data_IF_360043068477
#
_entry.id   IF_360043068477
#
_cell.length_a   1.000
_cell.length_b   1.000
_cell.length_c   1.000
_cell.angle_alpha   90.00
_cell.angle_beta   90.00
_cell.angle_gamma   90.00
#
_symmetry.space_group_name_H-M   'P 1'
#
loop_
_entity.id
_entity.type
_entity.pdbx_description
1 polymer ?
#
# COMPACT_ATOMS: atom_id res chain seq x y z
N UNK A 1 -6.12 -21.15 10.94
CA UNK A 1 -6.85 -20.41 12.15
C UNK A 1 -7.28 -19.11 10.89
N UNK A 2 -8.43 -18.22 11.63
CA UNK A 2 -9.15 -17.40 10.69
C UNK A 2 -9.23 -16.01 11.67
N UNK A 3 -8.75 -14.54 11.31
CA UNK A 3 -8.69 -13.55 11.92
C UNK A 3 -10.52 -13.00 12.17
N UNK A 4 -10.89 -12.44 13.01
CA UNK A 4 -11.99 -11.91 13.32
C UNK A 4 -11.59 -10.39 13.47
N UNK A 5 -12.45 -9.36 12.76
CA UNK A 5 -11.71 -8.04 12.25
C UNK A 5 -10.01 -7.43 12.33
N UNK A 6 -10.02 -6.70 12.71
CA UNK A 6 -8.45 -6.15 12.68
C UNK A 6 -7.88 -5.01 13.71
N UNK A 7 -7.38 -5.15 14.62
CA UNK A 7 -7.26 -4.14 16.00
C UNK A 7 -8.09 -3.40 16.11
N UNK A 8 -9.38 -4.27 16.10
CA UNK A 8 -10.77 -3.47 16.58
C UNK A 8 -10.23 -2.79 17.78
N UNK A 9 -10.06 -3.17 18.91
CA UNK A 9 -9.23 -2.04 19.83
C UNK A 9 -9.06 -0.82 19.76
N UNK A 10 -8.69 -0.60 18.60
CA UNK A 10 -8.28 1.11 18.58
C UNK A 10 -9.24 1.56 17.47
N UNK A 11 -10.73 0.81 17.30
CA UNK A 11 -11.34 1.70 17.09
C UNK A 11 -12.19 2.56 17.60
N UNK A 12 -12.30 3.73 16.88
CA UNK A 12 -13.11 5.38 17.70
C UNK A 12 -14.32 4.79 17.92
N UNK A 13 -15.20 4.20 16.90
CA UNK A 13 -16.25 3.40 17.36
C UNK A 13 -16.71 2.06 17.86
N UNK A 14 -16.81 1.24 18.68
CA UNK A 14 -16.66 0.33 19.23
C UNK A 14 -18.77 -0.52 19.35
N UNK A 15 -18.94 -1.28 18.21
CA UNK A 15 -20.57 -2.01 18.43
C UNK A 15 -20.37 -3.21 19.18
N UNK A 16 -21.08 -2.95 20.37
CA UNK A 16 -21.19 -4.76 21.06
C UNK A 16 -21.82 -6.02 19.69
N UNK A 17 -22.51 -5.00 19.06
CA UNK A 17 -23.12 -6.61 18.35
C UNK A 17 -22.03 -6.92 16.84
N UNK A 18 -21.36 -6.55 16.19
CA UNK A 18 -20.05 -6.42 15.32
C UNK A 18 -19.62 -7.71 15.33
N UNK A 19 -18.58 -7.46 16.23
CA UNK A 19 -17.22 -8.78 16.24
C UNK A 19 -18.63 -10.04 17.01
N UNK A 20 -19.23 -10.08 17.79
CA UNK A 20 -20.11 -11.35 17.49
C UNK A 20 -20.69 -11.73 16.47
N UNK A 21 -21.40 -10.78 15.83
CA UNK A 21 -21.78 -10.99 13.81
C UNK A 21 -20.60 -11.38 13.20
N UNK A 22 -19.14 -10.93 12.80
CA UNK A 22 -18.56 -11.33 11.97
C UNK A 22 -18.63 -12.80 12.83
N UNK A 23 -17.88 -13.13 14.03
CA UNK A 23 -17.26 -14.47 14.05
C UNK A 23 -18.86 -15.67 14.20
N UNK A 24 -19.48 -15.56 14.27
CA UNK A 24 -20.93 -16.29 14.19
C UNK A 24 -21.08 -16.37 12.63
N UNK A 25 -20.79 -15.68 11.74
CA UNK A 25 -20.87 -15.36 9.97
C UNK A 25 -19.94 -16.15 9.87
N UNK A 26 -18.59 -16.49 10.40
CA UNK A 26 -17.54 -17.26 10.04
C UNK A 26 -17.84 -18.32 10.00
N UNK A 27 -17.88 -18.39 11.96
CA UNK A 27 -18.35 -20.08 12.17
C UNK A 27 -19.85 -21.05 11.05
N UNK A 28 -20.87 -19.81 10.71
CA UNK A 28 -21.40 -20.45 9.88
C UNK A 28 -21.19 -20.92 8.43
N UNK A 29 -20.02 -20.35 7.75
CA UNK A 29 -19.32 -20.58 6.93
C UNK A 29 -18.43 -21.56 6.54
N UNK A 30 -18.08 -21.72 7.79
CA UNK A 30 -16.09 -22.45 7.88
C UNK A 30 -16.41 -24.05 8.58
N UNK A 31 -17.22 -23.44 9.52
CA UNK A 31 -17.76 -24.79 10.46
C UNK A 31 -17.50 -24.56 11.74
N UNK A 32 -17.67 -25.26 13.03
CA UNK A 32 -17.42 -24.82 14.78
C UNK A 32 -16.15 -25.19 14.89
N UNK A 33 -15.74 -26.31 14.12
CA UNK A 33 -14.17 -26.69 14.09
C UNK A 33 -13.41 -25.84 13.64
N UNK A 34 -13.13 -24.42 12.85
CA UNK A 34 -12.43 -23.19 12.92
C UNK A 34 -12.49 -22.57 13.62
N UNK A 35 -10.79 -22.89 13.93
CA UNK A 35 -9.79 -21.98 15.30
C UNK A 35 -9.99 -20.63 14.39
N UNK A 36 -10.76 -19.74 15.22
CA UNK A 36 -11.02 -18.20 15.32
C UNK A 36 -10.15 -17.36 16.03
N UNK A 37 -9.87 -16.31 15.90
CA UNK A 37 -9.10 -15.02 16.67
C UNK A 37 -8.92 -13.80 16.19
N UNK A 38 -8.67 -12.89 17.12
CA UNK A 38 -8.64 -11.82 16.97
C UNK A 38 -7.26 -10.99 17.36
N UNK A 39 -6.80 -10.01 16.72
CA UNK A 39 -5.19 -9.18 16.88
C UNK A 39 -5.97 -7.97 17.04
N UNK A 40 -4.85 -7.63 18.52
CA UNK A 40 -4.39 -6.33 18.63
C UNK A 40 -3.46 -5.98 19.27
N UNK A 41 -3.19 -4.46 19.29
CA UNK A 41 -1.75 -4.11 20.00
C UNK A 41 -1.88 -4.00 21.54
N UNK A 42 -1.18 -3.90 22.13
CA UNK A 42 -0.98 -3.75 23.76
C UNK A 42 -0.49 -2.62 24.05
N UNK A 43 -1.32 -1.70 23.74
CA UNK A 43 -1.61 -0.25 23.95
C UNK A 43 -2.36 -0.47 25.52
N UNK A 44 -1.80 -0.52 26.86
CA UNK A 44 -2.07 -0.87 28.36
C UNK A 44 -3.22 -2.03 28.10
N UNK A 45 -4.07 -1.78 28.67
CA UNK A 45 -5.30 -3.06 28.78
C UNK A 45 -6.35 -2.97 27.89
N UNK A 46 -6.30 -1.64 27.23
CA UNK A 46 -7.97 -1.30 26.82
C UNK A 46 -8.07 -2.03 25.58
N UNK A 47 -7.41 -1.55 24.48
CA UNK A 47 -7.27 -2.53 22.97
C UNK A 47 -7.77 -4.13 23.23
N UNK A 48 -6.65 -4.68 24.25
CA UNK A 48 -7.19 -6.24 24.11
C UNK A 48 -8.65 -6.46 25.05
N UNK A 49 -9.06 -5.39 25.99
CA UNK A 49 -9.91 -5.55 26.70
C UNK A 49 -11.34 -5.21 25.30
N UNK A 50 -11.51 -4.24 24.20
CA UNK A 50 -12.20 -3.88 23.15
C UNK A 50 -12.17 -4.60 22.10
N UNK A 51 -11.35 -4.95 21.55
CA UNK A 51 -10.64 -5.92 20.41
C UNK A 51 -11.12 -7.34 20.98
N UNK A 52 -11.17 -8.02 21.85
CA UNK A 52 -11.26 -9.53 21.84
C UNK A 52 -12.93 -9.93 22.35
N UNK A 53 -13.01 -11.25 21.46
CA UNK A 53 -14.41 -11.58 21.81
C UNK A 53 -14.28 -13.39 22.42
N UNK A 54 -15.74 -13.43 23.07
CA UNK A 54 -15.88 -15.11 23.16
C UNK A 54 -15.97 -15.76 22.14
N UNK A 55 -15.22 -17.20 22.20
CA UNK A 55 -14.76 -17.57 21.41
C UNK A 55 -14.20 -17.55 19.89
N UNK A 56 -13.17 -17.05 20.16
CA UNK A 56 -12.01 -16.46 19.55
C UNK A 56 -10.94 -16.60 20.36
N UNK A 57 -9.37 -16.90 20.26
CA UNK A 57 -8.25 -16.38 20.71
C UNK A 57 -7.93 -15.53 20.45
N UNK A 58 -7.72 -14.67 21.74
CA UNK A 58 -6.94 -13.65 21.40
C UNK A 58 -5.23 -13.94 21.03
N UNK A 59 -4.82 -12.07 20.44
CA UNK A 59 -3.21 -12.54 20.08
C UNK A 59 -3.17 -11.38 20.03
N UNK A 60 -1.82 -11.35 19.89
CA UNK A 60 -1.47 -9.76 20.48
C UNK A 60 -0.36 -9.23 19.28
N UNK A 61 -0.24 -8.08 18.59
CA UNK A 61 0.68 -7.36 17.93
C UNK A 61 1.91 -6.18 18.25
N UNK A 62 2.90 -6.24 18.09
CA UNK A 62 3.43 -5.33 18.30
C UNK A 62 5.25 -5.40 17.66
N UNK A 63 5.73 -3.94 17.29
CA UNK A 63 6.90 -4.28 16.74
C UNK A 63 8.45 -4.46 17.45
N UNK A 64 9.46 -4.97 17.18
CA UNK A 64 10.75 -5.03 17.36
C UNK A 64 10.78 -4.42 18.93
N UNK A 65 11.57 -5.05 20.23
CA UNK A 65 11.07 -4.09 21.22
C UNK A 65 12.23 -4.94 22.27
N UNK A 66 12.48 -4.26 23.56
CA UNK A 66 13.38 -5.00 24.07
C UNK A 66 12.49 -6.10 25.02
N UNK A 67 13.52 -7.18 25.25
CA UNK A 67 12.79 -8.46 26.26
C UNK A 67 11.36 -7.98 27.41
N UNK A 68 12.01 -6.88 27.94
CA UNK A 68 10.85 -6.77 29.03
C UNK A 68 9.41 -6.43 28.73
N UNK A 69 9.94 -5.13 27.88
CA UNK A 69 8.39 -4.78 26.99
C UNK A 69 7.80 -6.41 26.36
N UNK A 70 8.54 -7.45 25.65
CA UNK A 70 7.72 -8.48 25.18
C UNK A 70 7.42 -9.42 26.03
N UNK A 71 8.08 -9.70 27.49
CA UNK A 71 7.70 -9.96 28.61
C UNK A 71 6.15 -9.26 29.14
N UNK A 72 6.43 -8.63 29.42
CA UNK A 72 4.93 -7.52 30.04
C UNK A 72 3.77 -8.15 28.85
N UNK A 73 3.65 -7.70 27.30
CA UNK A 73 2.67 -7.76 26.43
C UNK A 73 2.35 -9.31 26.45
N UNK A 74 2.94 -10.62 26.44
CA UNK A 74 2.89 -11.65 26.86
C UNK A 74 1.80 -11.86 28.41
N UNK A 75 2.20 -11.52 29.39
CA UNK A 75 1.89 -11.45 30.57
C UNK A 75 0.37 -10.58 30.41
N UNK A 76 -0.09 -9.63 29.93
CA UNK A 76 -1.13 -8.88 29.63
C UNK A 76 -2.16 -9.98 28.52
N UNK A 77 -1.67 -11.08 27.79
CA UNK A 77 -2.35 -11.60 26.59
C UNK A 77 -2.93 -13.00 27.33
N UNK A 78 -1.73 -13.49 28.56
CA UNK A 78 -2.17 -14.51 29.27
C UNK A 78 -3.30 -14.42 30.18
N UNK A 79 -3.40 -13.08 30.86
CA UNK A 79 -5.01 -12.88 31.32
C UNK A 79 -5.97 -13.13 30.63
N UNK A 80 -6.22 -12.11 29.52
CA UNK A 80 -7.51 -13.29 28.56
C UNK A 80 -7.32 -14.35 28.10
N UNK A 81 -6.37 -15.08 27.97
CA UNK A 81 -6.66 -16.32 27.21
C UNK A 81 -6.52 -17.62 28.43
N UNK A 82 -6.74 -16.52 29.72
CA UNK A 82 -6.54 -18.05 31.05
C UNK A 82 -5.32 -19.07 30.55
N UNK A 83 -4.23 -18.25 30.72
CA UNK A 83 -2.85 -19.49 30.18
C UNK A 83 -3.16 -20.01 28.75
N UNK A 84 -3.42 -19.69 27.74
CA UNK A 84 -3.74 -20.09 26.65
C UNK A 84 -2.93 -19.68 25.78
N UNK A 85 -2.41 -20.09 24.21
CA UNK A 85 -1.62 -20.20 23.66
C UNK A 85 -0.96 -18.88 23.50
N UNK A 86 0.24 -18.79 23.61
CA UNK A 86 0.91 -16.79 23.54
C UNK A 86 1.57 -16.93 21.58
N UNK A 87 0.05 -16.18 21.37
CA UNK A 87 0.52 -15.99 19.64
C UNK A 87 0.72 -14.52 19.51
N UNK A 88 1.68 -14.08 18.57
CA UNK A 88 2.29 -12.75 18.20
C UNK A 88 1.80 -12.67 16.50
N UNK A 89 0.45 -12.29 16.23
CA UNK A 89 -0.12 -12.07 15.27
C UNK A 89 0.73 -10.89 13.81
N UNK A 90 1.17 -10.12 14.05
CA UNK A 90 2.20 -9.04 13.82
C UNK A 90 3.26 -8.68 14.60
N UNK A 91 4.54 -9.24 14.02
CA UNK A 91 5.90 -8.60 14.98
C UNK A 91 6.52 -7.60 13.88
N UNK A 92 6.21 -6.69 13.76
CA UNK A 92 6.70 -5.55 13.16
C UNK A 92 7.85 -5.44 13.03
N UNK A 93 8.47 -5.46 11.40
CA UNK A 93 10.56 -5.70 11.30
C UNK A 93 10.61 -4.48 10.90
N UNK A 94 9.89 -3.69 10.66
CA UNK A 94 9.86 -2.36 9.87
C UNK A 94 8.38 -1.62 9.63
N UNK A 95 8.83 -0.25 8.78
CA UNK A 95 7.36 0.80 8.91
C UNK A 95 7.03 0.71 7.30
N UNK A 96 6.04 1.27 7.36
CA UNK A 96 5.69 1.53 6.00
C UNK A 96 5.97 3.22 5.33
N UNK A 97 6.02 3.70 4.27
CA UNK A 97 6.85 5.02 4.06
C UNK A 97 5.42 5.69 3.42
N UNK A 98 5.49 6.96 4.08
CA UNK A 98 4.45 7.97 2.94
C UNK A 98 5.68 8.99 2.22
N UNK A 99 4.72 9.47 1.27
CA UNK A 99 4.99 10.43 0.50
C UNK A 99 5.57 12.16 1.45
N UNK A 100 6.39 12.80 1.12
CA UNK A 100 6.85 14.08 1.45
C UNK A 100 7.69 13.52 3.12
N UNK A 101 8.08 12.40 3.38
CA UNK A 101 8.75 11.79 5.06
C UNK A 101 9.80 11.49 4.66
N UNK A 102 10.95 11.14 5.66
CA UNK A 102 11.81 10.69 5.70
C UNK A 102 11.53 9.32 5.57
N UNK A 103 12.38 8.02 4.79
CA UNK A 103 12.33 7.11 4.57
C UNK A 103 12.37 6.32 6.40
N UNK A 104 11.60 5.25 6.95
CA UNK A 104 11.57 4.82 8.00
C UNK A 104 13.34 4.04 7.83
N UNK A 105 13.88 4.15 9.24
CA UNK A 105 15.38 3.62 9.29
C UNK A 105 14.72 2.05 9.47
N UNK A 106 15.45 0.96 8.28
CA UNK A 106 15.45 -0.23 8.67
C UNK A 106 16.04 -0.99 10.14
N UNK A 107 15.05 -1.54 10.67
CA UNK A 107 15.74 -2.25 11.91
C UNK A 107 17.11 -3.32 11.70
N UNK A 108 17.83 -3.53 12.62
CA UNK A 108 18.76 -4.12 12.76
C UNK A 108 18.17 -5.85 12.43
N UNK A 109 19.01 -6.46 11.18
CA UNK A 109 18.42 -7.96 11.05
C UNK A 109 18.89 -8.65 12.32
N UNK A 110 19.83 -8.22 13.20
CA UNK A 110 20.95 -8.71 14.40
C UNK A 110 19.50 -8.31 15.44
N UNK A 111 19.10 -7.21 15.79
CA UNK A 111 18.01 -6.84 16.65
C UNK A 111 16.57 -7.81 16.52
N UNK A 112 16.23 -8.05 15.28
CA UNK A 112 14.88 -8.88 14.75
C UNK A 112 15.15 -9.94 15.27
N UNK A 113 16.72 -11.04 15.07
CA UNK A 113 16.87 -12.14 15.06
C UNK A 113 16.96 -12.27 17.02
N UNK A 114 17.31 -11.59 17.34
CA UNK A 114 17.09 -11.62 19.17
C UNK A 114 15.98 -11.26 19.54
N UNK A 115 14.90 -10.07 19.35
CA UNK A 115 13.50 -10.96 19.46
C UNK A 115 12.89 -11.52 18.94
N UNK A 116 13.24 -12.37 17.37
CA UNK A 116 12.12 -13.83 17.50
C UNK A 116 13.01 -14.41 18.52
N UNK A 117 13.96 -14.67 18.56
CA UNK A 117 14.44 -16.33 19.94
C UNK A 117 14.15 -15.75 20.90
N UNK A 118 13.88 -14.54 21.32
CA UNK A 118 13.38 -14.57 22.66
C UNK A 118 11.96 -14.80 22.61
N UNK A 119 10.93 -14.46 21.79
CA UNK A 119 9.89 -14.52 21.79
C UNK A 119 9.44 -16.82 21.54
N UNK A 120 10.48 -17.02 20.78
CA UNK A 120 10.14 -18.58 20.69
C UNK A 120 10.67 -18.80 21.86
N UNK A 121 11.53 -18.49 22.75
CA UNK A 121 11.80 -19.08 24.31
C UNK A 121 11.03 -18.73 24.91
N UNK A 122 9.52 -18.20 24.64
CA UNK A 122 8.59 -18.06 25.64
C UNK A 122 7.19 -19.08 24.90
N UNK A 123 7.53 -20.05 24.32
CA UNK A 123 7.10 -21.00 22.95
C UNK A 123 5.74 -20.27 22.83
N UNK A 124 6.35 -18.87 22.40
CA UNK A 124 5.29 -18.18 21.00
C UNK A 124 4.87 -18.88 19.62
N UNK A 125 4.25 -18.71 19.33
CA UNK A 125 3.80 -18.60 17.79
C UNK A 125 3.67 -17.56 17.02
N UNK A 126 4.49 -17.05 16.08
CA UNK A 126 4.74 -15.89 15.95
C UNK A 126 4.37 -15.75 14.12
N UNK A 127 4.17 -15.04 13.62
CA UNK A 127 3.80 -14.12 12.17
C UNK A 127 4.92 -12.91 12.17
N UNK A 128 5.67 -12.67 11.10
CA UNK A 128 6.48 -11.70 11.02
C UNK A 128 5.58 -10.89 9.68
N UNK A 129 5.88 -9.58 10.63
CA UNK A 129 5.04 -8.60 9.63
C UNK A 129 5.93 -7.47 9.21
N UNK A 130 6.28 -6.95 7.86
CA UNK A 130 6.17 -7.79 6.46
C UNK A 130 7.38 -8.84 6.13
N UNK A 131 7.03 -10.02 6.53
CA UNK A 131 8.33 -11.44 5.36
C UNK A 131 8.91 -10.43 4.19
N UNK A 132 7.59 -10.25 3.67
CA UNK A 132 8.04 -9.30 2.01
C UNK A 132 6.75 -8.81 1.99
N UNK A 133 7.48 -7.24 1.57
CA UNK A 133 5.73 -6.52 1.46
C UNK A 133 5.51 -6.32 0.52
N UNK A 134 6.37 -6.59 -0.86
CA UNK A 134 6.18 -6.39 -2.27
C UNK A 134 5.71 -4.73 -2.54
N UNK A 135 4.79 -4.29 -3.55
CA UNK A 135 4.58 -3.01 -3.74
C UNK A 135 2.80 -2.94 -4.31
N UNK A 136 2.23 -1.60 -3.69
CA UNK A 136 1.28 -1.01 -3.90
C UNK A 136 0.67 -0.81 -5.26
N UNK A 137 0.81 -1.80 -6.37
CA UNK A 137 0.15 -1.60 -7.53
C UNK A 137 -0.92 -0.72 -7.59
N UNK A 138 -1.36 -0.10 -9.02
CA UNK A 138 -2.33 0.50 -9.26
C UNK A 138 -2.44 1.75 -8.26
N UNK A 139 -4.40 2.17 -8.06
CA UNK A 139 -4.12 3.02 -6.67
C UNK A 139 -4.58 1.95 -5.02
N UNK A 140 -4.23 1.09 -5.08
CA UNK A 140 -4.14 0.79 -3.72
C UNK A 140 -3.57 0.88 -2.93
N UNK A 141 -2.66 1.75 -2.87
CA UNK A 141 -2.10 2.80 -1.60
C UNK A 141 -3.22 3.31 -1.06
N UNK A 142 -2.95 3.33 0.52
CA UNK A 142 -3.95 4.12 1.73
C UNK A 142 -2.87 5.14 1.81
N UNK A 143 -3.65 6.13 3.03
CA UNK A 143 -3.11 6.77 3.52
C UNK A 143 -3.81 6.97 5.03
N UNK A 144 -2.75 7.85 5.55
CA UNK A 144 -3.28 8.30 7.25
C UNK A 144 -3.16 9.45 7.87
N UNK A 145 -3.73 10.24 8.11
CA UNK A 145 -5.56 9.97 8.43
C UNK A 145 -6.31 9.62 6.88
N UNK A 146 -7.17 9.01 6.60
CA UNK A 146 -8.02 8.79 5.32
C UNK A 146 -8.41 10.19 5.33
N UNK A 147 -9.44 10.01 4.08
CA UNK A 147 -10.49 11.56 3.77
C UNK A 147 -10.94 10.65 2.25
N UNK A 148 -12.07 11.19 2.81
CA UNK A 148 -13.21 11.42 1.67
C UNK A 148 -12.49 11.80 0.58
N UNK A 149 -12.32 11.24 -0.65
CA UNK A 149 -11.69 11.64 -1.89
C UNK A 149 -12.94 12.50 -2.73
N UNK A 150 -12.62 14.07 -3.38
CA UNK A 150 -13.39 14.83 -4.05
C UNK A 150 -13.40 15.84 -3.83
N UNK A 151 -14.39 16.64 -4.37
CA UNK A 151 -14.74 17.55 -3.94
C UNK A 151 -15.86 18.05 -2.71
N UNK A 152 -15.59 18.69 -1.38
CA UNK A 152 -16.61 18.45 -0.41
C UNK A 152 -17.23 19.78 -0.01
N UNK A 153 -16.47 20.73 -0.21
CA UNK A 153 -16.77 22.08 1.04
C UNK A 153 -17.20 23.31 -0.50
N UNK A 154 -17.83 22.74 -1.66
CA UNK A 154 -17.94 23.57 -2.54
C UNK A 154 -16.85 24.16 -3.18
N UNK A 155 -16.60 24.97 -4.41
CA UNK A 155 -15.57 25.63 -4.80
C UNK A 155 -16.04 27.51 -5.23
N UNK A 156 -15.30 28.16 -4.89
CA UNK A 156 -15.53 29.65 -4.68
C UNK A 156 -15.16 30.70 -5.77
N UNK A 157 -15.73 31.23 -6.69
CA UNK A 157 -14.50 32.18 -7.62
C UNK A 157 -15.11 33.96 -7.29
N UNK A 158 -14.21 34.41 -6.43
CA UNK A 158 -14.44 35.94 -6.32
C UNK A 158 -15.21 35.89 -5.31
N UNK A 159 -15.52 34.84 -4.01
CA UNK A 159 -16.94 34.92 -3.05
C UNK A 159 -17.94 34.20 -3.92
N UNK A 160 -18.12 33.78 -4.69
CA UNK A 160 -19.64 33.28 -5.23
C UNK A 160 -19.40 31.86 -5.04
N UNK A 161 -20.31 31.18 -4.44
CA UNK A 161 -20.13 29.55 -5.11
C UNK A 161 -20.47 28.76 -6.41
N UNK A 162 -19.63 28.91 -6.99
CA UNK A 162 -20.23 27.48 -8.31
C UNK A 162 -20.83 26.67 -8.38
N UNK A 163 -21.62 26.27 -8.87
CA UNK A 163 -22.83 25.82 -8.89
C UNK A 163 -23.23 24.70 -10.22
N UNK A 164 -23.84 23.87 -10.66
CA UNK A 164 -24.09 22.88 -11.53
C UNK A 164 -22.75 22.19 -12.14
N UNK A 165 -22.52 21.84 -11.20
CA UNK A 165 -21.63 21.06 -11.52
C UNK A 165 -21.66 19.53 -12.27
N UNK A 166 -20.88 19.17 -14.19
CA UNK A 166 -20.77 18.07 -14.57
C UNK A 166 -19.72 17.25 -14.05
N UNK A 167 -19.70 16.15 -13.55
CA UNK A 167 -18.59 15.37 -12.66
C UNK A 167 -19.16 13.95 -13.78
N UNK A 168 -17.41 13.73 -14.52
CA UNK A 168 -17.28 12.50 -15.27
C UNK A 168 -16.37 11.66 -14.49
N UNK A 169 -16.21 10.60 -14.28
CA UNK A 169 -15.63 9.51 -14.23
C UNK A 169 -14.53 9.45 -15.13
N UNK A 170 -13.33 9.29 -15.01
CA UNK A 170 -12.04 8.64 -16.13
C UNK A 170 -11.96 7.25 -15.99
N UNK A 171 -12.34 7.00 -17.00
CA UNK A 171 -12.00 5.13 -16.84
C UNK A 171 -10.62 4.66 -17.01
N UNK A 172 -9.85 4.42 -16.25
CA UNK A 172 -8.13 3.69 -16.27
C UNK A 172 -7.51 2.35 -16.18
N UNK A 173 -9.11 1.66 -16.80
CA UNK A 173 -8.90 0.24 -16.94
C UNK A 173 -7.58 0.34 -17.75
N UNK A 174 -6.92 -1.07 -17.82
CA UNK A 174 -6.40 -1.79 -18.67
C UNK A 174 -6.61 -1.18 -20.49
N UNK A 175 -8.36 -2.14 -20.85
CA UNK A 175 -8.43 -2.01 -21.87
C UNK A 175 -8.75 -0.54 -22.57
N UNK A 176 -9.20 0.48 -21.49
CA UNK A 176 -8.44 2.31 -22.04
C UNK A 176 -7.25 3.02 -21.93
N UNK A 177 -6.40 1.93 -21.68
CA UNK A 177 -5.36 2.57 -21.68
C UNK A 177 -4.65 1.55 -23.36
N UNK A 178 -5.04 0.69 -23.89
CA UNK A 178 -4.92 -0.12 -24.54
C UNK A 178 -5.53 0.40 -25.75
N UNK A 179 -6.34 0.70 -25.52
CA UNK A 179 -6.92 1.53 -26.77
C UNK A 179 -6.57 3.08 -26.97
N UNK A 180 -6.34 3.57 -25.88
CA UNK A 180 -5.41 4.74 -26.23
C UNK A 180 -4.10 4.72 -26.87
N UNK A 181 -2.75 3.85 -26.24
CA UNK A 181 -1.93 3.95 -27.14
C UNK A 181 -2.38 3.16 -28.48
N UNK A 182 -3.07 1.94 -28.93
CA UNK A 182 -3.38 1.73 -30.21
C UNK A 182 -3.85 3.10 -30.64
N UNK A 183 -4.63 3.46 -30.67
CA UNK A 183 -4.76 5.42 -31.73
C UNK A 183 -3.52 6.03 -31.53
N UNK A 184 -2.80 6.62 -30.50
CA UNK A 184 -1.33 6.82 -30.93
C UNK A 184 -0.75 6.36 -31.77
N UNK A 185 -0.10 5.11 -31.59
CA UNK A 185 0.53 4.13 -32.72
C UNK A 185 0.12 3.71 -34.06
N UNK A 186 -0.97 3.95 -34.43
CA UNK A 186 -1.77 4.10 -35.66
C UNK A 186 -2.09 5.14 -35.85
N UNK A 187 -1.89 6.64 -35.46
CA UNK A 187 -1.50 7.91 -35.68
C UNK A 187 -3.36 8.04 -36.25
N UNK A 188 -4.31 7.57 -35.04
CA UNK A 188 -5.42 7.83 -35.38
C UNK A 188 -5.72 9.12 -34.85
N UNK A 189 -5.27 9.24 -33.46
CA UNK A 189 -5.31 10.41 -32.81
C UNK A 189 -4.97 11.86 -33.17
N UNK A 190 -6.28 12.48 -33.72
CA UNK A 190 -5.98 14.27 -34.06
C UNK A 190 -5.31 15.34 -33.29
N UNK A 191 -5.36 15.05 -32.46
CA UNK A 191 -4.67 15.56 -30.88
C UNK A 191 -3.64 15.39 -30.91
N UNK A 192 -3.60 14.21 -31.25
CA UNK A 192 -1.45 14.19 -31.20
C UNK A 192 -0.62 15.22 -31.73
N UNK A 193 -0.05 15.43 -30.76
CA UNK A 193 1.11 16.43 -31.21
C UNK A 193 2.45 15.54 -31.52
N UNK A 194 2.33 15.48 -32.56
CA UNK A 194 4.21 15.24 -33.35
C UNK A 194 4.91 15.43 -32.51
N UNK A 195 6.42 14.52 -32.35
CA UNK A 195 7.16 15.06 -31.10
C UNK A 195 7.15 16.64 -30.91
N UNK A 196 6.73 16.89 -30.09
CA UNK A 196 6.88 18.65 -29.59
C UNK A 196 7.76 18.84 -28.78
N UNK A 197 8.52 20.00 -29.05
CA UNK A 197 9.81 20.21 -28.13
C UNK A 197 8.90 20.32 -26.71
N UNK A 198 10.10 19.15 -26.00
CA UNK A 198 9.78 19.21 -24.44
C UNK A 198 9.22 20.17 -23.61
N UNK A 199 7.85 18.96 -23.05
CA UNK A 199 7.66 20.03 -22.17
C UNK A 199 6.97 20.06 -20.86
N UNK A 200 7.02 20.79 -20.13
CA UNK A 200 6.67 20.48 -18.98
C UNK A 200 5.59 21.00 -18.28
N UNK A 201 4.23 21.02 -19.13
CA UNK A 201 3.17 20.71 -18.94
C UNK A 201 2.08 19.37 -18.41
N UNK A 202 1.66 19.45 -18.01
CA UNK A 202 0.77 18.45 -17.11
C UNK A 202 0.07 17.81 -18.51
N UNK A 203 -0.28 16.01 -18.70
CA UNK A 203 -0.47 15.70 -20.09
C UNK A 203 -0.06 14.25 -19.72
N UNK A 204 -0.76 13.08 -20.81
CA UNK A 204 -0.78 11.96 -20.88
C UNK A 204 0.70 11.72 -22.01
N UNK A 205 1.89 11.07 -22.12
CA UNK A 205 3.00 10.88 -22.73
C UNK A 205 3.25 9.55 -22.86
N UNK A 206 3.13 9.02 -24.05
CA UNK A 206 3.23 7.92 -24.86
C UNK A 206 4.58 7.33 -25.63
N UNK A 207 4.74 6.51 -25.15
CA UNK A 207 6.10 6.34 -25.71
C UNK A 207 6.18 4.13 -26.30
N UNK A 208 6.86 4.31 -26.79
CA UNK A 208 7.56 2.72 -26.78
C UNK A 208 9.22 2.56 -27.22
N UNK A 209 9.48 1.27 -26.62
CA UNK A 209 10.91 1.00 -26.05
C UNK A 209 10.94 -0.46 -26.42
N UNK A 210 11.76 -0.99 -27.16
CA UNK A 210 12.54 -2.27 -26.72
C UNK A 210 13.14 -2.79 -26.22
N UNK A 211 12.94 -4.38 -25.10
CA UNK A 211 13.88 -4.63 -24.35
C UNK A 211 14.82 -5.91 -25.09
N UNK A 212 15.73 -5.40 -25.18
CA UNK A 212 16.87 -6.67 -24.97
C UNK A 212 16.85 -7.72 -24.24
N UNK A 213 16.63 -7.53 -23.00
CA UNK A 213 16.42 -8.53 -21.90
C UNK A 213 15.43 -8.57 -21.39
N UNK A 214 14.77 -9.55 -21.28
CA UNK A 214 13.36 -10.11 -20.53
C UNK A 214 13.42 -10.06 -18.75
N UNK A 215 13.67 -8.94 -17.84
CA UNK A 215 14.05 -9.31 -16.49
C UNK A 215 13.45 -8.17 -15.28
N UNK A 216 13.48 -8.30 -14.62
CA UNK A 216 13.18 -6.97 -13.55
C UNK A 216 13.50 -5.99 -14.06
N UNK A 217 13.24 -4.81 -13.61
CA UNK A 217 13.54 -2.98 -13.41
C UNK A 217 13.02 -2.53 -13.51
N UNK A 218 13.52 -1.16 -12.98
CA UNK A 218 12.68 -0.18 -12.01
C UNK A 218 12.82 1.62 -13.28
N UNK A 219 11.71 1.76 -13.40
CA UNK A 219 11.64 2.80 -13.72
C UNK A 219 11.69 3.95 -12.58
N UNK A 220 12.58 4.75 -13.37
CA UNK A 220 13.47 5.79 -13.03
C UNK A 220 12.54 7.05 -13.02
N UNK A 221 11.70 8.03 -11.79
CA UNK A 221 10.76 8.89 -12.49
C UNK A 221 11.69 10.37 -12.41
N UNK A 222 13.14 10.40 -11.62
CA UNK A 222 13.64 11.21 -11.88
C UNK A 222 13.39 12.43 -13.17
N UNK A 223 13.64 13.63 -12.74
CA UNK A 223 12.64 14.42 -13.76
C UNK A 223 11.03 14.82 -14.35
N UNK A 224 10.53 13.71 -14.02
CA UNK A 224 9.33 13.71 -13.55
C UNK A 224 8.52 14.53 -12.44
N UNK A 225 7.37 14.62 -12.92
CA UNK A 225 6.49 15.89 -11.57
C UNK A 225 5.70 14.98 -10.41
N UNK A 226 4.18 14.72 -10.86
CA UNK A 226 3.60 13.68 -10.04
C UNK A 226 2.47 12.77 -11.23
N UNK A 227 2.51 11.89 -11.05
CA UNK A 227 1.46 11.09 -12.42
C UNK A 227 1.45 9.32 -11.74
N UNK A 228 1.20 8.90 -12.68
CA UNK A 228 0.74 7.63 -12.70
C UNK A 228 1.54 6.98 -14.13
N UNK A 229 2.27 5.72 -13.69
CA UNK A 229 2.94 4.92 -15.07
C UNK A 229 2.08 3.70 -15.46
N UNK A 230 2.05 3.15 -16.19
CA UNK A 230 1.66 2.48 -17.22
C UNK A 230 2.52 1.30 -18.11
N UNK A 231 2.67 0.45 -18.09
CA UNK A 231 3.25 -0.12 -19.20
C UNK A 231 2.42 -1.69 -19.88
N UNK A 232 2.35 -1.67 -20.86
CA UNK A 232 1.72 -3.04 -22.00
C UNK A 232 0.49 -2.85 -20.92
N UNK A 233 -0.36 -1.39 -20.82
CA UNK A 233 -1.69 -1.42 -20.37
C UNK A 233 -1.89 -1.71 -18.82
N UNK A 234 -0.94 -2.31 -18.06
CA UNK A 234 -0.69 -2.81 -16.58
C UNK A 234 -0.20 -1.49 -16.21
N UNK A 235 -0.92 -1.13 -14.55
CA UNK A 235 -0.74 -0.01 -13.84
C UNK A 235 -0.03 -0.55 -12.69
N UNK A 236 1.31 0.43 -13.14
CA UNK A 236 2.12 0.50 -12.06
C UNK A 236 2.30 1.06 -11.13
N UNK A 237 1.55 2.08 -10.53
CA UNK A 237 1.40 2.72 -9.62
C UNK A 237 1.47 4.36 -9.72
N UNK A 238 1.66 4.36 -8.55
CA UNK A 238 2.00 6.77 -8.11
C UNK A 238 3.22 6.75 -8.26
N UNK A 239 4.19 7.41 -8.81
CA UNK A 239 5.10 8.23 -8.74
C UNK A 239 5.32 9.85 -8.41
N UNK A 240 5.72 10.17 -7.27
CA UNK A 240 6.52 11.93 -7.02
C UNK A 240 7.82 12.00 -6.37
N UNK A 241 8.65 12.16 -7.16
CA UNK A 241 10.33 11.89 -7.05
C UNK A 241 9.98 12.94 -5.88
N UNK A 242 9.75 14.50 -6.34
CA UNK A 242 9.83 15.54 -5.60
C UNK A 242 9.40 15.68 -4.53
N UNK A 243 8.27 14.91 -3.67
CA UNK A 243 8.12 14.55 -2.43
C UNK A 243 8.80 13.55 -1.89
N UNK A 244 9.53 12.50 -2.60
CA UNK A 244 9.71 11.14 -2.08
C UNK A 244 9.39 10.42 -1.03
N UNK A 245 9.63 9.15 -0.32
CA UNK A 245 11.31 8.81 -0.04
C UNK A 245 11.84 8.09 -1.78
N UNK A 246 10.34 7.72 -2.05
CA UNK A 246 10.40 6.25 -3.29
C UNK A 246 10.86 7.66 -4.85
N UNK A 247 12.02 6.74 -5.20
CA UNK A 247 11.89 7.25 -6.39
C UNK A 247 11.80 6.91 -7.82
N UNK A 248 12.15 5.27 -7.84
CA UNK A 248 11.58 4.33 -8.81
C UNK A 248 10.73 3.68 -8.63
N UNK A 249 9.76 3.59 -9.25
CA UNK A 249 8.84 1.85 -9.69
C UNK A 249 9.15 1.07 -10.37
N UNK A 250 8.65 0.10 -9.50
CA UNK A 250 9.18 -1.73 -9.67
C UNK A 250 8.27 -1.98 -10.95
N UNK A 251 8.99 -2.74 -11.83
CA UNK A 251 8.58 -3.06 -13.13
C UNK A 251 8.89 -4.42 -12.62
N UNK A 252 7.89 -5.34 -12.55
CA UNK A 252 7.93 -6.71 -12.55
C UNK A 252 8.39 -7.70 -14.25
N UNK A 253 9.32 -8.69 -14.62
CA UNK A 253 9.43 -8.84 -15.76
C UNK A 253 8.16 -9.89 -16.40
N UNK A 254 7.59 -10.39 -15.90
CA UNK A 254 6.33 -11.02 -16.45
C UNK A 254 5.08 -9.99 -17.33
N UNK A 255 5.22 -8.74 -17.13
CA UNK A 255 4.50 -8.01 -18.13
C UNK A 255 5.67 -7.36 -19.20
N UNK A 256 6.80 -7.18 -18.98
CA UNK A 256 7.67 -6.56 -20.14
C UNK A 256 7.48 -7.79 -22.07
N UNK A 257 7.80 -7.28 -22.48
CA UNK A 257 7.82 -7.91 -23.65
C UNK A 257 8.66 -7.45 -24.89
N UNK A 258 9.46 -8.15 -25.67
CA UNK A 258 10.42 -7.39 -26.54
C UNK A 258 9.76 -5.86 -26.95
N UNK A 259 8.66 -6.10 -27.08
CA UNK A 259 8.33 -4.09 -28.00
C UNK A 259 7.41 -4.05 -26.51
N UNK A 260 7.41 -3.04 -26.15
CA UNK A 260 6.86 -2.06 -25.02
C UNK A 260 6.42 -0.29 -24.71
N UNK A 261 4.71 -1.04 -24.43
CA UNK A 261 4.42 0.54 -24.56
C UNK A 261 4.37 1.36 -23.49
N UNK A 262 4.93 2.23 -23.15
CA UNK A 262 4.39 3.24 -21.80
C UNK A 262 3.70 4.19 -22.13
N UNK A 263 3.08 4.67 -20.92
CA UNK A 263 2.48 5.78 -20.47
C UNK A 263 2.33 6.63 -19.41
N UNK A 264 2.56 7.50 -19.26
CA UNK A 264 2.67 8.62 -18.10
C UNK A 264 1.11 9.31 -18.15
N UNK A 265 0.78 9.12 -16.75
CA UNK A 265 -0.23 10.21 -16.89
C UNK A 265 0.54 11.30 -15.87
N UNK A 266 0.98 12.37 -16.41
CA UNK A 266 1.70 13.96 -15.65
C UNK A 266 0.78 14.75 -14.87
N UNK A 267 0.62 14.78 -13.99
CA UNK A 267 -0.42 15.75 -13.47
C UNK A 267 0.39 16.77 -12.68
N UNK A 268 1.17 17.39 -12.88
CA UNK A 268 1.75 18.73 -12.38
C UNK A 268 2.92 19.12 -13.23
N UNK A 269 3.90 18.53 -14.34
CA UNK A 269 4.86 18.85 -15.24
C UNK A 269 6.40 18.27 -14.56
N UNK A 270 7.31 18.27 -15.63
CA UNK A 270 8.37 18.10 -15.39
C UNK A 270 9.21 19.20 -15.32
N UNK A 271 10.32 19.05 -14.33
CA UNK A 271 11.45 19.04 -14.03
C UNK A 271 12.28 19.30 -15.29
N UNK A 272 12.56 18.69 -15.95
CA UNK A 272 13.61 18.68 -17.17
C UNK A 272 12.68 18.83 -18.50
N UNK A 273 13.30 19.32 -19.47
CA UNK A 273 13.19 19.64 -20.43
C UNK A 273 13.27 18.14 -21.65
N UNK A 274 13.18 17.27 -20.72
CA UNK A 274 13.75 15.70 -21.77
C UNK A 274 12.28 14.96 -21.18
N UNK A 275 11.60 14.80 -22.38
CA UNK A 275 10.54 13.40 -22.02
C UNK A 275 10.83 12.08 -22.06
N UNK A 276 11.64 11.76 -21.53
CA UNK A 276 12.37 10.40 -21.40
C UNK A 276 12.13 9.51 -20.38
N UNK A 277 11.76 8.24 -20.67
CA UNK A 277 11.41 7.27 -19.43
C UNK A 277 12.36 6.62 -19.05
N UNK A 278 13.24 6.68 -18.10
CA UNK A 278 14.69 5.64 -17.79
C UNK A 278 14.07 4.60 -17.01
N UNK A 279 15.00 3.61 -17.07
CA UNK A 279 14.49 2.50 -16.52
C UNK A 279 16.08 2.12 -15.98
N UNK A 280 16.38 1.72 -15.09
CA UNK A 280 17.30 1.24 -14.17
C UNK A 280 17.35 -0.35 -13.56
N UNK A 281 18.39 -1.24 -13.12
CA UNK A 281 18.54 -2.17 -12.37
C UNK A 281 18.80 -2.48 -10.75
N UNK A 282 18.30 -1.25 -10.53
CA UNK A 282 17.97 -1.18 -8.93
C UNK A 282 17.10 0.22 -8.21
N UNK A 283 16.74 0.16 -6.90
CA UNK A 283 15.98 0.95 -6.84
C UNK A 283 16.33 1.98 -6.17
N UNK A 284 15.88 3.11 -6.30
CA UNK A 284 16.38 4.62 -5.75
C UNK A 284 15.35 4.91 -4.90
N UNK A 285 15.32 4.59 -3.60
CA UNK A 285 14.76 5.00 -2.24
C UNK A 285 15.58 5.64 -1.13
N UNK A 286 15.69 6.81 -1.67
CA UNK A 286 16.99 7.55 -0.17
C UNK A 286 15.54 7.28 0.55
#
# INVERSE_FOLDING_TARGET
MIQVENDYGEAVFQDPNYMPFIRDLLLSQLGNDTVLYTADPVVGTYCLKCGTIPGALATVDFGISNDSFIDEKYAELAKVNNGGPIVSTEVWTGLYSSWGLPRPTPVDPAVVYENLNHMYSKNASINIYLIHGGTNFEFTSASDPGGAPGLHNGTTLDGVSLQNWFQCGINLTKASIDSLTTSFVEGLNPKVRSPQKASTLPGVFVGQFTASQLQDTFFDSTGWGKGQLFINGYNLGRYWPIAGPQITLYVPQPIIQQMNTVVLIELVGQSSAQNVANFVDHAIWP
#
